data_IF_936563378054
#
_entry.id   IF_936563378054
#
_cell.length_a   1.000
_cell.length_b   1.000
_cell.length_c   1.000
_cell.angle_alpha   90.00
_cell.angle_beta   90.00
_cell.angle_gamma   90.00
#
_symmetry.space_group_name_H-M   'P 1'
#
loop_
_entity.id
_entity.type
_entity.pdbx_description
1 polymer ?
#
# COMPACT_ATOMS: atom_id res chain seq x y z
N UNK A 1 -17.53 -23.74 -19.34
CA UNK A 1 -16.16 -24.42 -19.47
C UNK A 1 -15.10 -23.78 -18.28
N UNK A 2 -15.57 -23.23 -16.92
CA UNK A 2 -14.60 -21.83 -16.44
C UNK A 2 -14.13 -22.94 -15.30
N UNK A 3 -14.60 -23.82 -14.92
CA UNK A 3 -14.63 -24.19 -13.76
C UNK A 3 -13.44 -25.91 -13.33
N UNK A 4 -12.30 -25.25 -14.08
CA UNK A 4 -11.10 -26.28 -13.89
C UNK A 4 -10.04 -25.84 -12.99
N UNK A 5 -10.53 -24.64 -12.48
CA UNK A 5 -9.56 -23.84 -11.57
C UNK A 5 -9.29 -24.84 -10.22
N UNK A 6 -8.90 -25.11 -9.20
CA UNK A 6 -9.04 -25.50 -8.11
C UNK A 6 -8.97 -24.96 -6.77
N UNK A 7 -10.35 -24.31 -6.81
CA UNK A 7 -10.73 -23.45 -5.36
C UNK A 7 -10.17 -23.93 -4.23
N UNK A 8 -9.74 -24.86 -4.13
CA UNK A 8 -9.52 -25.39 -2.91
C UNK A 8 -8.92 -24.30 -1.70
N UNK A 9 -7.65 -23.70 -2.06
CA UNK A 9 -7.04 -22.89 -1.29
C UNK A 9 -8.26 -21.24 -1.65
N UNK A 10 -9.09 -21.07 -2.23
CA UNK A 10 -9.86 -20.33 -2.10
C UNK A 10 -10.62 -20.67 -0.66
N UNK A 11 -11.17 -21.52 -0.55
CA UNK A 11 -12.60 -22.01 0.58
C UNK A 11 -11.33 -22.17 1.65
N UNK A 12 -10.17 -21.85 1.88
CA UNK A 12 -9.58 -21.93 3.02
C UNK A 12 -9.72 -20.64 3.50
N UNK A 13 -10.13 -19.41 3.27
CA UNK A 13 -10.64 -18.07 3.63
C UNK A 13 -11.85 -18.44 4.90
N UNK A 14 -12.93 -19.36 4.48
CA UNK A 14 -14.22 -19.54 5.05
C UNK A 14 -13.92 -20.78 5.65
N UNK A 15 -13.10 -21.38 6.10
CA UNK A 15 -12.54 -22.80 7.26
C UNK A 15 -11.94 -22.42 8.26
N UNK A 16 -10.57 -21.43 7.75
CA UNK A 16 -9.63 -20.83 8.51
C UNK A 16 -10.21 -19.38 9.49
N UNK A 17 -9.73 -19.81 10.53
CA UNK A 17 -9.84 -18.45 11.29
C UNK A 17 -8.75 -17.84 11.24
N UNK A 18 -8.61 -16.08 11.15
CA UNK A 18 -7.89 -15.36 11.16
C UNK A 18 -7.91 -14.65 10.24
N UNK A 19 -7.16 -13.32 9.89
CA UNK A 19 -7.11 -12.26 9.00
C UNK A 19 -5.46 -12.75 8.40
N UNK A 20 -5.36 -12.65 7.23
CA UNK A 20 -4.14 -12.86 7.14
C UNK A 20 -3.13 -11.65 7.04
N UNK A 21 -2.15 -11.89 7.36
CA UNK A 21 -0.61 -10.71 7.19
C UNK A 21 -0.07 -10.42 6.55
N UNK A 22 0.46 -9.62 5.53
CA UNK A 22 1.61 -9.41 4.43
C UNK A 22 2.46 -8.52 5.12
N UNK A 23 3.74 -8.99 5.13
CA UNK A 23 4.56 -8.05 5.29
C UNK A 23 5.77 -7.83 3.72
N UNK A 24 5.64 -6.83 3.89
CA UNK A 24 6.34 -6.12 2.75
C UNK A 24 7.47 -5.36 2.80
N UNK A 25 8.17 -5.75 1.99
CA UNK A 25 9.57 -4.94 2.01
C UNK A 25 9.81 -4.72 0.78
N UNK A 26 11.05 -3.39 -0.03
CA UNK A 26 11.24 -3.09 -0.84
C UNK A 26 12.64 -2.87 -0.89
N UNK A 27 13.09 -2.84 -1.90
CA UNK A 27 14.69 -3.36 -2.10
C UNK A 27 14.88 -2.09 -4.24
N UNK A 28 15.95 -1.53 -3.75
CA UNK A 28 16.31 -0.16 -5.29
C UNK A 28 17.74 -0.46 -5.01
N UNK A 29 18.26 -0.87 -6.22
CA UNK A 29 19.62 -0.98 -5.97
C UNK A 29 19.73 -1.28 -7.78
N UNK A 30 21.32 -0.65 -8.12
CA UNK A 30 21.51 -0.48 -9.36
C UNK A 30 20.68 -0.63 -10.64
N UNK A 31 19.62 0.41 -10.21
CA UNK A 31 18.26 0.74 -11.44
C UNK A 31 17.58 -0.41 -11.38
N UNK A 32 17.20 -1.52 -10.44
CA UNK A 32 16.55 -2.33 -10.19
C UNK A 32 15.65 -2.36 -9.07
N UNK A 33 14.68 -2.36 -9.22
CA UNK A 33 13.00 -2.20 -7.89
C UNK A 33 12.43 -3.76 -7.84
N UNK A 34 12.76 -4.41 -6.34
CA UNK A 34 12.03 -5.24 -5.88
C UNK A 34 10.91 -5.16 -4.99
N UNK A 35 9.52 -5.44 -4.77
CA UNK A 35 8.65 -5.33 -4.01
C UNK A 35 8.64 -6.69 -3.79
N UNK A 36 9.16 -7.61 -2.01
CA UNK A 36 8.79 -8.79 -1.67
C UNK A 36 7.74 -8.62 -1.43
N UNK A 37 6.57 -9.32 -1.41
CA UNK A 37 5.41 -9.63 -0.54
C UNK A 37 5.37 -10.96 0.16
N UNK A 38 5.83 -10.87 1.64
CA UNK A 38 5.30 -12.41 2.05
C UNK A 38 4.14 -12.71 3.56
N UNK A 39 3.05 -13.72 3.04
CA UNK A 39 2.11 -13.95 3.90
C UNK A 39 2.80 -14.36 5.39
N UNK A 40 2.29 -13.55 6.47
CA UNK A 40 2.55 -14.12 7.76
C UNK A 40 1.53 -14.65 8.85
N UNK A 41 1.66 -15.62 9.27
CA UNK A 41 0.84 -16.73 10.14
C UNK A 41 0.23 -15.70 11.14
N UNK A 42 -1.41 -15.66 11.44
CA UNK A 42 -1.81 -15.01 12.42
C UNK A 42 -1.09 -15.24 13.77
N UNK A 43 -0.92 -15.43 15.00
CA UNK A 43 -0.64 -15.48 16.36
C UNK A 43 -1.07 -16.51 16.90
N UNK A 44 -2.62 -16.59 16.56
CA UNK A 44 -3.53 -17.31 17.11
C UNK A 44 -3.27 -19.06 16.65
N UNK A 45 -3.48 -20.02 17.84
CA UNK A 45 -3.13 -21.28 17.59
C UNK A 45 -4.28 -21.65 16.86
N UNK A 46 -3.81 -22.58 16.04
CA UNK A 46 -5.22 -23.44 15.10
C UNK A 46 -4.23 -23.77 13.45
N UNK A 47 -4.60 -24.63 12.68
CA UNK A 47 -4.09 -24.92 11.50
C UNK A 47 -4.07 -23.93 10.81
N UNK A 48 -3.86 -22.99 9.81
CA UNK A 48 -3.30 -21.91 9.12
C UNK A 48 -2.58 -22.26 8.12
N UNK A 49 -3.11 -21.80 6.75
CA UNK A 49 -2.21 -22.45 5.43
C UNK A 49 -2.40 -21.21 4.43
N UNK A 50 -1.41 -20.95 3.72
CA UNK A 50 -1.33 -19.84 2.80
C UNK A 50 -2.30 -19.64 2.13
N UNK A 51 -3.18 -18.60 2.28
CA UNK A 51 -4.35 -17.94 1.40
C UNK A 51 -3.99 -17.22 0.03
N UNK A 52 -4.67 -17.66 -1.01
CA UNK A 52 -4.97 -17.13 -2.17
C UNK A 52 -5.40 -15.42 -2.31
N UNK A 53 -4.60 -14.65 -2.25
CA UNK A 53 -4.82 -13.05 -2.07
C UNK A 53 -4.52 -12.58 -3.31
N UNK A 54 -5.57 -11.46 -3.68
CA UNK A 54 -5.18 -10.65 -4.88
C UNK A 54 -4.55 -9.50 -4.43
N UNK A 55 -3.61 -8.99 -4.82
CA UNK A 55 -2.97 -7.80 -4.31
C UNK A 55 -2.89 -6.85 -5.70
N UNK A 56 -3.91 -6.22 -6.12
CA UNK A 56 -4.00 -4.65 -7.01
C UNK A 56 -2.73 -4.30 -6.57
N UNK A 57 -2.13 -2.99 -7.58
CA UNK A 57 -1.27 -2.53 -7.03
C UNK A 57 -0.77 -1.46 -8.50
N UNK A 58 -0.10 -0.10 -8.01
CA UNK A 58 -0.56 0.85 -9.06
C UNK A 58 1.42 1.43 -8.56
N UNK A 59 1.69 1.48 -10.00
CA UNK A 59 3.25 2.09 -9.18
C UNK A 59 3.66 3.34 -10.24
N UNK A 60 4.04 4.35 -9.71
CA UNK A 60 4.61 5.38 -10.13
C UNK A 60 5.87 6.19 -9.77
N UNK A 61 6.42 7.05 -11.06
CA UNK A 61 7.79 7.80 -10.50
C UNK A 61 7.72 9.19 -9.40
N UNK A 62 8.36 9.88 -9.28
CA UNK A 62 8.46 10.89 -8.06
C UNK A 62 8.13 12.39 -8.81
N UNK A 63 7.78 12.22 -10.29
CA UNK A 63 7.45 12.91 -10.71
C UNK A 63 5.48 12.34 -11.41
N UNK A 64 5.16 11.58 -10.54
CA UNK A 64 3.49 11.12 -11.15
C UNK A 64 3.55 10.13 -12.19
N UNK A 65 4.50 9.93 -12.88
CA UNK A 65 4.34 9.25 -14.32
C UNK A 65 4.14 7.39 -13.71
N UNK A 66 2.89 6.88 -13.93
CA UNK A 66 2.36 5.57 -14.36
C UNK A 66 2.83 4.44 -15.08
N UNK A 67 3.92 4.24 -14.34
CA UNK A 67 4.57 2.71 -14.81
C UNK A 67 3.83 1.69 -14.92
N UNK A 68 3.42 0.98 -13.80
CA UNK A 68 1.94 -0.02 -13.85
C UNK A 68 0.55 0.85 -13.28
N UNK A 69 -0.08 0.47 -13.77
CA UNK A 69 -1.87 0.65 -13.47
C UNK A 69 -2.13 -0.48 -13.55
N UNK A 70 -2.96 -0.71 -12.35
CA UNK A 70 -3.74 -1.41 -12.13
C UNK A 70 -3.60 -3.17 -12.15
N UNK A 71 -2.56 -3.17 -11.68
CA UNK A 71 -1.53 -4.93 -12.10
C UNK A 71 -2.34 -5.78 -11.05
N UNK A 72 -2.52 -6.44 -11.09
CA UNK A 72 -2.74 -7.63 -10.14
C UNK A 72 -2.08 -8.82 -9.63
N UNK A 73 -0.95 -8.56 -8.51
CA UNK A 73 -0.38 -10.35 -8.34
C UNK A 73 -1.15 -11.14 -7.98
N UNK A 74 -1.46 -12.26 -7.93
CA UNK A 74 -1.82 -13.36 -7.21
C UNK A 74 -0.96 -14.02 -6.28
N UNK A 75 -1.31 -13.81 -4.94
CA UNK A 75 -0.27 -14.88 -3.91
C UNK A 75 -0.63 -15.28 -3.50
N UNK A 76 -0.44 -16.71 -4.34
CA UNK A 76 -0.91 -18.06 -4.14
C UNK A 76 0.02 -19.05 -3.24
N UNK A 77 1.22 -18.59 -2.65
CA UNK A 77 2.33 -18.88 -2.38
C UNK A 77 2.57 -18.13 -0.70
N UNK A 78 3.51 -18.46 -0.46
CA UNK A 78 4.07 -17.81 0.95
C UNK A 78 4.58 -16.43 0.58
N UNK A 79 5.40 -16.15 -0.37
CA UNK A 79 6.13 -15.45 -0.56
C UNK A 79 6.18 -14.83 -2.41
N UNK A 80 6.09 -13.76 -3.03
CA UNK A 80 6.08 -13.41 -4.23
C UNK A 80 6.70 -11.86 -4.51
N UNK A 81 7.23 -11.31 -5.14
CA UNK A 81 7.88 -10.56 -5.49
C UNK A 81 6.75 -9.61 -6.83
N UNK A 82 7.54 -8.30 -7.05
CA UNK A 82 6.91 -7.71 -8.06
C UNK A 82 8.57 -7.18 -8.93
N UNK A 83 8.86 -6.88 -9.78
CA UNK A 83 10.21 -6.70 -10.00
C UNK A 83 10.26 -5.52 -11.10
N UNK A 84 11.05 -4.39 -11.13
CA UNK A 84 10.85 -3.64 -12.29
C UNK A 84 12.56 -3.74 -12.61
N UNK A 85 12.81 -3.39 -13.71
CA UNK A 85 14.04 -3.00 -13.87
C UNK A 85 14.52 -1.43 -14.66
N UNK A 86 15.52 -0.89 -14.90
CA UNK A 86 16.48 -0.26 -15.69
C UNK A 86 15.54 1.54 -15.40
N UNK A 87 15.19 1.49 -14.04
CA UNK A 87 14.82 2.62 -13.44
C UNK A 87 15.53 3.79 -13.32
N UNK A 88 15.61 5.06 -13.59
CA UNK A 88 16.28 5.92 -13.14
C UNK A 88 16.32 6.81 -11.97
N UNK A 89 14.99 6.00 -11.08
CA UNK A 89 14.71 6.48 -9.90
C UNK A 89 14.27 5.63 -9.60
N UNK A 90 14.04 5.38 -7.76
CA UNK A 90 13.45 4.61 -6.69
C UNK A 90 11.79 5.28 -7.46
N UNK A 91 10.88 4.27 -7.48
CA UNK A 91 9.01 4.44 -7.67
C UNK A 91 8.17 4.08 -6.59
N UNK A 92 7.38 4.82 -5.91
CA UNK A 92 6.38 4.44 -5.17
C UNK A 92 5.61 3.64 -5.45
N UNK A 93 5.41 2.58 -4.63
CA UNK A 93 3.74 1.82 -4.82
C UNK A 93 3.13 1.53 -3.82
N UNK A 94 1.99 1.63 -4.89
CA UNK A 94 0.76 1.60 -4.15
C UNK A 94 0.11 0.33 -4.02
N UNK A 95 -0.83 0.00 -3.33
CA UNK A 95 -0.59 -1.77 -2.78
C UNK A 95 -2.14 -1.74 -2.15
N UNK A 96 -2.89 -2.90 -2.82
CA UNK A 96 -4.53 -3.12 -2.22
C UNK A 96 -5.29 -2.25 -2.82
N UNK A 97 -4.82 -1.53 -4.04
CA UNK A 97 -5.98 -0.65 -4.61
C UNK A 97 -7.36 -1.68 -4.60
N UNK A 98 -8.17 -0.71 -4.15
CA UNK A 98 -10.13 -0.70 -4.20
C UNK A 98 -10.19 -1.58 -3.30
N UNK A 99 -9.67 -1.46 -2.41
CA UNK A 99 -9.17 -3.04 -1.15
C UNK A 99 -9.56 -4.15 -1.81
N UNK A 100 -8.49 -4.35 -2.50
CA UNK A 100 -8.69 -5.72 -3.14
C UNK A 100 -8.67 -7.13 -2.45
N UNK A 101 -8.01 -6.64 -1.49
CA UNK A 101 -8.02 -8.06 -0.25
C UNK A 101 -8.26 -7.65 1.57
N UNK A 102 -9.39 -8.49 2.06
CA UNK A 102 -9.20 -8.25 3.54
C UNK A 102 -7.92 -8.25 4.56
N UNK A 103 -7.22 -8.19 4.68
CA UNK A 103 -5.82 -8.14 4.96
C UNK A 103 -4.38 -7.18 5.60
N UNK A 104 -4.55 -7.81 6.82
CA UNK A 104 -3.53 -6.63 7.72
C UNK A 104 -2.09 -6.18 6.92
N UNK A 105 -1.66 -5.71 6.77
CA UNK A 105 -0.33 -5.34 5.90
C UNK A 105 0.61 -4.42 6.97
N UNK A 106 1.81 -5.07 6.70
CA UNK A 106 2.93 -4.36 8.07
C UNK A 106 3.99 -3.88 6.71
N UNK A 107 3.80 -2.73 6.31
CA UNK A 107 4.84 -2.34 5.46
C UNK A 107 5.37 -0.78 5.65
N UNK A 108 6.77 -0.55 5.90
CA UNK A 108 7.10 0.58 6.02
C UNK A 108 7.53 1.47 4.76
N UNK A 109 6.76 2.74 4.62
CA UNK A 109 6.76 3.02 3.30
C UNK A 109 7.90 4.57 3.47
N UNK A 110 9.05 4.86 2.96
CA UNK A 110 9.52 6.15 3.04
C UNK A 110 8.44 7.33 2.65
N UNK A 111 8.45 8.45 3.55
CA UNK A 111 7.61 9.70 3.66
C UNK A 111 7.63 10.15 1.85
N UNK A 112 8.49 10.34 1.47
CA UNK A 112 8.33 11.18 -0.10
C UNK A 112 7.51 9.82 -0.98
N UNK A 113 7.64 8.72 -0.21
CA UNK A 113 7.10 7.43 -1.67
C UNK A 113 5.35 7.88 -0.83
N UNK A 114 5.09 8.18 0.33
CA UNK A 114 3.48 8.25 0.68
C UNK A 114 2.77 9.99 0.24
N UNK A 115 3.74 10.36 -0.05
CA UNK A 115 3.24 11.80 -0.24
C UNK A 115 3.29 11.32 -1.92
N UNK A 116 3.73 10.92 -3.05
CA UNK A 116 3.69 10.62 -3.98
C UNK A 116 2.45 9.61 -4.18
N UNK A 117 2.25 9.12 -3.02
CA UNK A 117 0.77 8.27 -3.24
C UNK A 117 -0.13 9.32 -3.34
N UNK A 118 0.18 10.22 -2.26
CA UNK A 118 -1.43 10.94 -1.69
C UNK A 118 -1.49 12.15 -3.36
N UNK A 119 -0.41 12.39 -3.77
CA UNK A 119 -0.35 13.24 -4.56
C UNK A 119 -1.06 13.04 -5.90
N UNK A 120 -0.24 11.71 -6.50
CA UNK A 120 -0.49 10.68 -7.92
C UNK A 120 -1.52 9.90 -7.69
N UNK A 121 -1.97 9.48 -6.47
CA UNK A 121 -2.72 8.06 -6.78
C UNK A 121 -4.50 8.63 -7.06
N UNK A 122 -5.14 7.86 -7.46
CA UNK A 122 -6.93 8.27 -7.86
C UNK A 122 -7.55 6.92 -7.39
N UNK A 123 -6.94 6.27 -6.67
CA UNK A 123 -8.03 5.13 -5.63
C UNK A 123 -8.20 5.26 -4.02
N UNK A 124 -9.01 5.77 -4.20
CA UNK A 124 -9.55 6.55 -2.68
C UNK A 124 -8.86 5.55 -1.54
N UNK A 125 -9.49 4.65 -1.52
CA UNK A 125 -8.60 3.67 -0.49
C UNK A 125 -7.09 3.70 0.11
N UNK A 126 -6.35 3.85 -1.31
CA UNK A 126 -4.70 4.05 -1.36
C UNK A 126 -4.52 5.12 -0.58
N UNK A 127 -5.09 6.52 -1.15
CA UNK A 127 -4.99 7.48 -0.53
C UNK A 127 -5.25 7.92 0.73
N UNK A 128 -6.17 7.66 1.17
CA UNK A 128 -6.46 7.30 2.72
C UNK A 128 -5.37 6.49 3.75
N UNK A 129 -5.42 5.38 3.02
CA UNK A 129 -4.02 4.99 3.47
C UNK A 129 -2.96 5.30 3.67
N UNK A 130 -2.64 6.14 2.17
CA UNK A 130 -1.22 6.94 2.66
C UNK A 130 -1.18 7.91 3.92
N UNK A 131 -2.18 8.80 3.27
CA UNK A 131 -2.33 9.91 4.44
C UNK A 131 -2.80 9.53 5.79
N UNK A 132 -3.29 8.60 6.06
CA UNK A 132 -3.40 7.75 7.31
C UNK A 132 -2.14 7.42 8.02
N UNK A 133 -0.93 6.71 7.37
CA UNK A 133 0.28 7.30 7.62
C UNK A 133 1.06 8.07 7.77
N UNK A 134 1.04 9.05 6.94
CA UNK A 134 1.85 10.25 7.28
C UNK A 134 1.34 11.15 8.29
N UNK A 135 -0.53 10.80 8.67
CA UNK A 135 -0.59 11.47 9.82
C UNK A 135 -0.15 11.25 11.25
N UNK A 136 0.61 9.40 11.59
CA UNK A 136 0.84 9.09 12.20
C UNK A 136 2.44 8.97 12.28
N UNK A 137 3.06 9.76 11.16
CA UNK A 137 4.79 10.32 11.04
C UNK A 137 4.42 11.13 11.50
N UNK A 138 3.48 12.46 11.02
CA UNK A 138 3.42 13.78 11.99
C UNK A 138 3.38 13.93 13.58
N UNK A 139 2.30 12.91 14.08
CA UNK A 139 2.14 12.81 15.61
C UNK A 139 3.55 12.07 16.18
N UNK A 140 3.83 11.22 15.47
CA UNK A 140 5.59 10.64 16.15
C UNK A 140 6.63 12.48 16.42
N UNK A 141 6.53 12.62 14.79
CA UNK A 141 7.58 14.05 15.05
C UNK A 141 7.38 15.10 15.47
N UNK A 142 5.70 15.61 16.04
CA UNK A 142 5.75 16.34 16.91
C UNK A 142 6.41 16.28 18.59
N UNK A 143 6.38 15.30 18.30
CA UNK A 143 7.19 14.72 20.10
C UNK A 143 8.71 14.46 19.83
N UNK A 144 9.47 14.89 19.09
CA UNK A 144 10.88 14.33 18.70
C UNK A 144 11.57 15.79 17.80
N UNK A 145 10.84 16.10 16.89
CA UNK A 145 10.91 17.20 16.33
C UNK A 145 10.31 18.08 15.97
N UNK A 146 9.25 19.36 16.14
CA UNK A 146 8.05 20.07 16.33
C UNK A 146 8.57 20.94 14.73
N UNK A 147 9.26 21.24 14.50
CA UNK A 147 9.41 21.94 13.05
C UNK A 147 9.48 21.01 11.68
N UNK A 148 10.04 19.75 11.94
CA UNK A 148 9.77 18.78 11.02
C UNK A 148 8.38 18.27 10.78
N UNK A 149 7.86 18.02 11.72
CA UNK A 149 6.30 17.92 12.07
C UNK A 149 5.82 18.86 11.25
N UNK A 150 5.98 20.44 11.12
CA UNK A 150 5.04 21.79 10.62
C UNK A 150 5.49 21.50 8.97
N UNK A 151 6.63 21.10 8.93
CA UNK A 151 6.89 20.52 7.21
C UNK A 151 6.39 20.22 7.18
N UNK A 152 5.80 18.57 7.20
CA UNK A 152 5.31 17.68 6.65
C UNK A 152 3.67 18.13 6.82
N UNK A 153 3.41 18.60 7.85
CA UNK A 153 1.84 19.26 7.75
C UNK A 153 1.38 19.92 6.90
N UNK A 154 2.54 20.69 6.38
CA UNK A 154 2.46 21.84 5.25
C UNK A 154 2.15 21.26 3.61
N UNK A 155 3.04 19.55 3.86
CA UNK A 155 3.29 19.42 2.37
C UNK A 155 2.27 18.79 2.35
N UNK A 156 1.65 17.90 3.01
CA UNK A 156 -0.03 16.91 3.38
C UNK A 156 -0.82 17.97 2.72
N UNK A 157 -0.92 19.26 3.53
CA UNK A 157 -1.67 20.29 2.80
C UNK A 157 -1.94 20.87 1.50
N UNK A 158 -0.81 21.15 0.62
CA UNK A 158 -0.64 21.58 -0.43
C UNK A 158 -1.01 20.65 -1.03
N UNK A 159 -1.06 19.08 -1.08
CA UNK A 159 -1.18 18.26 -1.69
C UNK A 159 -2.61 18.33 -1.80
N UNK A 160 -3.38 18.13 -0.79
CA UNK A 160 -4.79 17.91 -0.31
C UNK A 160 -5.58 19.17 -1.21
N UNK A 161 -5.05 20.07 -0.81
CA UNK A 161 -6.01 21.71 -1.24
C UNK A 161 -5.95 21.20 -3.14
N UNK A 162 -4.55 21.33 -3.52
CA UNK A 162 -4.57 20.68 -4.59
C UNK A 162 -5.48 19.53 -5.39
N UNK A 163 -5.45 18.56 -4.23
CA UNK A 163 -6.53 17.40 -4.81
C UNK A 163 -8.02 17.94 -4.85
N UNK A 164 -8.40 18.66 -3.87
CA UNK A 164 -9.60 18.91 -3.35
C UNK A 164 -10.37 20.31 -4.90
N UNK A 165 -9.57 20.79 -5.43
CA UNK A 165 -9.93 21.68 -6.68
C UNK A 165 -10.76 20.85 -7.70
N UNK A 166 -9.93 19.01 -7.69
CA UNK A 166 -10.38 18.32 -8.46
C UNK A 166 -11.48 17.44 -8.32
N UNK A 167 -11.67 17.17 -6.73
CA UNK A 167 -13.09 16.11 -6.27
C UNK A 167 -13.53 16.34 -4.96
N UNK A 168 -14.94 16.64 -4.81
CA UNK A 168 -15.49 16.55 -3.47
C UNK A 168 -15.02 15.48 -2.48
N UNK A 169 -15.00 14.64 -3.28
CA UNK A 169 -14.48 13.06 -2.45
C UNK A 169 -13.83 13.44 -1.17
N UNK A 170 -12.62 14.31 -1.18
CA UNK A 170 -11.54 14.55 -0.59
C UNK A 170 -11.49 15.19 0.76
N UNK A 171 -12.88 15.92 0.81
CA UNK A 171 -13.35 16.66 1.89
C UNK A 171 -12.99 15.53 3.25
N UNK A 172 -13.47 14.69 2.92
CA UNK A 172 -13.55 13.69 4.46
C UNK A 172 -11.74 13.32 4.94
N UNK A 173 -11.12 13.53 3.59
CA UNK A 173 -9.87 13.17 4.11
C UNK A 173 -8.82 14.67 5.16
N UNK A 174 -9.73 15.33 5.09
CA UNK A 174 -8.80 16.56 5.74
C UNK A 174 -9.62 16.35 7.08
N UNK A 175 -10.57 15.62 7.31
CA UNK A 175 -10.75 15.05 8.70
C UNK A 175 -9.40 14.60 9.69
N UNK A 176 -9.32 14.95 11.20
CA UNK A 176 -8.46 14.26 11.74
C UNK A 176 -8.36 12.88 11.90
N UNK A 177 -7.90 12.24 11.84
CA UNK A 177 -7.87 10.81 12.98
C UNK A 177 -8.37 10.74 14.18
N UNK A 178 -9.50 10.35 14.59
CA UNK A 178 -10.13 10.16 15.75
C UNK A 178 -9.71 8.94 16.35
#
# INVERSE_FOLDING_TARGET
HVLNKNLDKFFKWFHEPGTPKLVISEKYVGRNYEVTIRQKKPRKPGKYSNKVIPITYKIFTSDGQCLQRDKTLILNRKTSSIRLKSLDQKPAISLLNSFSAPVLVEFEQPIDDLLSILEYETDFTSIWMAKKKLDFTVLKKITSNPSDAEDLVSQIYQILIKKLETSLLLAKLLELPS
#
